data_IF_207052244472
#
_entry.id   IF_207052244472
#
_cell.length_a   1.000
_cell.length_b   1.000
_cell.length_c   1.000
_cell.angle_alpha   90.00
_cell.angle_beta   90.00
_cell.angle_gamma   90.00
#
_symmetry.space_group_name_H-M   'P 1'
#
loop_
_entity.id
_entity.type
_entity.pdbx_description
1 polymer ?
#
# COMPACT_ATOMS: atom_id res chain seq x y z
N UNK A 1 12.31 -27.08 4.97
CA UNK A 1 11.80 -26.01 6.46
C UNK A 1 11.33 -24.68 5.33
N UNK A 2 13.09 -24.01 5.07
CA UNK A 2 12.72 -22.91 4.74
C UNK A 2 12.64 -22.34 3.49
N UNK A 3 11.88 -22.98 2.66
CA UNK A 3 12.14 -22.48 0.90
C UNK A 3 10.79 -21.80 0.80
N UNK A 4 9.54 -22.40 1.98
CA UNK A 4 7.86 -22.67 1.81
C UNK A 4 7.12 -21.70 2.20
N UNK A 5 8.39 -20.52 3.21
CA UNK A 5 7.71 -19.67 4.15
C UNK A 5 8.18 -18.54 4.00
N UNK A 6 7.81 -17.34 3.93
CA UNK A 6 8.22 -16.24 3.71
C UNK A 6 7.44 -14.79 4.31
N UNK A 7 8.34 -14.31 4.97
CA UNK A 7 7.98 -12.63 5.72
C UNK A 7 8.27 -11.76 4.95
N UNK A 8 6.86 -10.81 4.57
CA UNK A 8 6.62 -9.66 3.66
C UNK A 8 6.67 -8.52 4.37
N UNK A 9 6.69 -7.47 4.35
CA UNK A 9 6.56 -6.10 4.97
C UNK A 9 6.52 -5.08 3.90
N UNK A 10 5.09 -4.84 3.49
CA UNK A 10 4.96 -4.00 2.75
C UNK A 10 4.77 -2.61 3.23
N UNK A 11 4.94 -1.38 2.59
CA UNK A 11 4.69 0.23 2.74
C UNK A 11 4.19 0.79 2.08
N UNK A 12 3.07 1.08 2.20
CA UNK A 12 2.21 1.93 1.16
C UNK A 12 2.58 3.19 1.33
N UNK A 13 2.90 4.44 0.52
CA UNK A 13 3.02 5.63 0.74
C UNK A 13 3.97 6.05 1.79
N UNK A 14 5.65 5.18 1.82
CA UNK A 14 6.54 5.71 2.32
C UNK A 14 6.91 7.10 2.81
N UNK A 15 6.52 7.45 2.22
CA UNK A 15 6.75 9.40 2.61
C UNK A 15 5.54 9.92 3.17
N UNK A 16 4.33 9.22 3.68
CA UNK A 16 3.48 9.37 3.66
C UNK A 16 2.75 11.17 3.06
N UNK A 17 3.31 11.14 2.03
CA UNK A 17 2.79 12.10 0.80
C UNK A 17 0.91 12.14 1.11
N UNK A 18 0.57 13.67 0.78
CA UNK A 18 -0.92 13.76 0.49
C UNK A 18 -0.87 14.26 -0.54
N UNK A 19 -1.79 12.96 -1.70
CA UNK A 19 -1.91 13.31 -3.25
C UNK A 19 -3.08 13.15 -3.64
N UNK A 20 -3.17 13.33 -4.82
CA UNK A 20 -4.38 13.32 -5.57
C UNK A 20 -4.02 12.35 -6.60
N UNK A 21 -5.47 11.27 -6.63
CA UNK A 21 -5.05 10.00 -7.51
C UNK A 21 -6.11 10.61 -9.01
N UNK A 22 -6.80 11.33 -8.89
CA UNK A 22 -8.32 11.88 -9.78
C UNK A 22 -8.49 13.15 -9.50
N UNK A 23 -8.25 13.92 -11.11
CA UNK A 23 -9.02 14.90 -10.75
C UNK A 23 -10.08 15.00 -11.58
N UNK A 24 -11.07 15.71 -11.54
CA UNK A 24 -12.63 15.41 -11.95
C UNK A 24 -12.61 17.01 -12.84
N UNK A 25 -13.61 16.72 -13.89
CA UNK A 25 -14.08 18.12 -14.87
C UNK A 25 -13.86 18.98 -13.51
N UNK A 26 -15.07 18.53 -12.58
CA UNK A 26 -15.82 20.02 -11.86
C UNK A 26 -16.07 19.43 -10.27
N UNK A 27 -16.00 20.44 -9.29
CA UNK A 27 -15.87 20.38 -7.93
C UNK A 27 -15.38 19.20 -6.46
N UNK A 28 -14.65 18.54 -7.46
CA UNK A 28 -13.93 17.86 -6.65
C UNK A 28 -12.50 16.94 -6.87
N UNK A 29 -11.51 16.41 -6.33
CA UNK A 29 -10.74 15.19 -6.66
C UNK A 29 -10.40 14.35 -5.83
N UNK A 30 -10.57 13.21 -6.23
CA UNK A 30 -9.52 11.62 -5.06
C UNK A 30 -8.28 11.61 -4.66
N UNK A 31 -8.60 12.29 -3.15
CA UNK A 31 -7.48 12.08 -1.96
C UNK A 31 -7.30 10.13 -2.17
N UNK A 32 -5.63 10.45 -2.27
CA UNK A 32 -5.12 8.99 -2.05
C UNK A 32 -4.94 8.49 -1.04
N UNK A 33 -4.86 7.01 -0.62
CA UNK A 33 -4.63 6.78 0.98
C UNK A 33 -3.45 7.55 1.52
N UNK A 34 -3.77 7.42 2.67
CA UNK A 34 -2.33 7.87 3.23
C UNK A 34 -1.29 6.81 3.66
N UNK A 35 -0.07 6.94 4.53
CA UNK A 35 0.84 5.54 4.70
C UNK A 35 -0.19 4.64 5.32
N UNK A 36 0.19 3.80 5.21
CA UNK A 36 0.14 2.20 5.77
C UNK A 36 0.96 1.18 5.71
N UNK A 37 0.79 0.25 6.64
CA UNK A 37 1.93 -1.32 6.79
C UNK A 37 1.00 -2.21 6.35
N UNK A 38 0.99 -3.37 6.30
CA UNK A 38 0.92 -4.65 5.95
C UNK A 38 1.93 -5.76 6.18
N UNK A 39 1.72 -6.26 7.63
CA UNK A 39 3.08 -7.41 7.44
C UNK A 39 2.29 -8.66 7.23
N UNK A 40 3.32 -9.55 6.29
CA UNK A 40 2.76 -11.08 5.76
C UNK A 40 3.58 -12.38 5.84
N UNK A 41 2.69 -13.23 6.36
CA UNK A 41 3.35 -14.64 6.63
C UNK A 41 3.06 -15.28 5.36
N UNK A 42 3.96 -15.64 4.49
CA UNK A 42 3.13 -16.41 3.51
C UNK A 42 3.78 -17.66 3.33
N UNK A 43 2.90 -18.71 2.70
CA UNK A 43 3.00 -20.30 2.88
C UNK A 43 2.86 -20.39 1.67
N UNK A 44 3.70 -21.87 0.91
CA UNK A 44 3.48 -21.81 -0.03
C UNK A 44 3.67 -23.68 -0.23
N UNK A 45 2.63 -24.18 -1.06
CA UNK A 45 2.13 -25.33 -0.90
C UNK A 45 3.36 -26.29 -1.80
#
# INVERSE_FOLDING_TARGET
>A
IQDNISLQLNVQNLTDKTYFTKAYASHYASIAPGRSTTLALNVKF
#
